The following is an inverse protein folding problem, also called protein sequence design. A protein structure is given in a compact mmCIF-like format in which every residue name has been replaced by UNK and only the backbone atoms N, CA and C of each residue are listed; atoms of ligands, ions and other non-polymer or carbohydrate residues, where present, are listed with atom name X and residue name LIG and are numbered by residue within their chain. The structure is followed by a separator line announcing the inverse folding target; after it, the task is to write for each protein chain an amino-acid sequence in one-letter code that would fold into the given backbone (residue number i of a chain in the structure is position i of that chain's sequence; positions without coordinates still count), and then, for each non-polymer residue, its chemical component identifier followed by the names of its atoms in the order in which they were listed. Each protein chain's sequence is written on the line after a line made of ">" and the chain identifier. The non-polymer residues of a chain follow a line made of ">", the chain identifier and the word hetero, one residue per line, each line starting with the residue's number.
data_IF_487635853985
#
_entry.id   IF_487635853985
#
_cell.length_a   1.000
_cell.length_b   1.000
_cell.length_c   1.000
_cell.angle_alpha   90.00
_cell.angle_beta   90.00
_cell.angle_gamma   90.00
#
_symmetry.space_group_name_H-M   'P 1'
#
loop_
_entity.id
_entity.type
_entity.pdbx_description
1 polymer ?
#
# COMPACT_ATOMS: atom_id res chain seq x y z
N UNK A 1 -18.30 14.06 -1.42
CA UNK A 1 -16.91 12.97 -2.33
C UNK A 1 -16.37 14.13 -3.04
N UNK A 2 -14.62 13.81 -2.68
CA UNK A 2 -13.60 14.63 -3.26
C UNK A 2 -13.41 13.85 -5.74
N UNK A 3 -13.14 14.46 -5.85
CA UNK A 3 -12.89 14.53 -7.38
C UNK A 3 -11.21 14.03 -6.88
N UNK A 4 -11.42 12.87 -8.09
CA UNK A 4 -10.27 12.26 -8.14
C UNK A 4 -9.38 13.02 -9.11
N UNK A 5 -7.94 13.39 -8.85
CA UNK A 5 -7.20 14.84 -9.85
C UNK A 5 -5.98 14.26 -10.54
N UNK A 6 -5.56 14.13 -11.60
CA UNK A 6 -3.75 13.87 -11.80
C UNK A 6 -3.33 14.87 -10.77
N UNK A 7 -2.11 14.15 -10.10
CA UNK A 7 -1.44 14.85 -9.54
C UNK A 7 -1.74 14.61 -7.83
N UNK A 8 -2.82 14.24 -7.58
CA UNK A 8 -2.94 13.84 -6.03
C UNK A 8 -1.88 12.63 -5.44
N UNK A 9 -1.89 12.69 -4.25
CA UNK A 9 -0.69 12.41 -3.79
C UNK A 9 -0.80 11.84 -2.08
N UNK A 10 -0.41 10.49 -1.64
CA UNK A 10 -0.60 10.11 -0.18
C UNK A 10 0.79 9.67 0.12
N UNK A 11 0.97 9.32 1.05
CA UNK A 11 2.25 9.04 2.06
C UNK A 11 2.31 8.23 3.05
N UNK A 12 2.72 6.92 3.25
CA UNK A 12 2.82 6.33 4.56
C UNK A 12 3.59 6.53 4.87
N UNK A 13 4.66 5.86 6.11
CA UNK A 13 5.21 5.54 6.39
C UNK A 13 5.45 4.03 7.95
N UNK A 14 6.19 2.92 7.81
CA UNK A 14 6.16 2.12 8.55
C UNK A 14 7.53 1.71 8.73
N UNK A 15 7.88 1.06 10.57
CA UNK A 15 9.32 0.89 11.05
C UNK A 15 9.37 -0.41 10.57
N UNK A 16 10.65 -0.51 10.33
CA UNK A 16 11.12 -1.79 9.84
C UNK A 16 11.37 -2.78 11.01
N UNK A 17 10.28 -3.91 11.26
CA UNK A 17 10.32 -5.35 12.45
C UNK A 17 10.60 -6.25 11.65
N UNK A 18 10.84 -7.21 12.50
CA UNK A 18 11.08 -8.79 11.75
C UNK A 18 10.20 -8.90 11.00
N UNK A 19 9.04 -8.79 11.96
CA UNK A 19 7.36 -9.48 10.93
C UNK A 19 7.41 -8.74 9.09
N UNK A 20 7.86 -7.70 9.06
CA UNK A 20 8.00 -7.26 7.38
C UNK A 20 9.30 -7.54 7.13
N UNK A 21 10.10 -8.16 7.76
CA UNK A 21 11.54 -8.50 6.75
C UNK A 21 11.38 -9.68 5.40
N UNK A 22 11.59 -9.43 4.26
CA UNK A 22 11.80 -10.38 3.54
C UNK A 22 11.99 -12.32 3.79
N UNK A 23 12.80 -12.43 4.93
CA UNK A 23 12.81 -13.87 5.92
C UNK A 23 11.74 -14.25 6.24
N UNK A 24 11.23 -13.10 7.32
CA UNK A 24 9.68 -13.19 7.88
C UNK A 24 8.78 -13.51 7.16
N UNK A 25 8.57 -13.06 5.85
CA UNK A 25 7.71 -12.96 5.18
C UNK A 25 7.46 -14.19 4.07
N UNK A 26 9.09 -14.52 3.92
CA UNK A 26 9.02 -15.78 2.85
C UNK A 26 9.31 -15.44 1.47
N UNK A 27 9.64 -13.87 1.05
CA UNK A 27 10.03 -13.51 -0.04
C UNK A 27 11.32 -13.07 -0.22
N UNK A 28 12.29 -13.91 0.49
CA UNK A 28 13.62 -13.84 0.71
C UNK A 28 14.10 -14.34 2.11
N UNK A 29 15.90 -14.22 1.74
CA UNK A 29 16.30 -15.12 2.96
C UNK A 29 16.88 -13.93 4.13
N UNK A 30 17.11 -12.51 3.53
CA UNK A 30 17.53 -11.44 4.06
C UNK A 30 16.79 -10.65 5.04
N UNK A 31 16.92 -10.66 6.67
CA UNK A 31 16.00 -9.74 7.60
C UNK A 31 16.04 -8.32 7.16
N UNK A 32 15.62 -7.92 5.94
CA UNK A 32 15.64 -6.07 5.09
C UNK A 32 13.94 -5.87 5.07
N UNK A 33 13.60 -4.95 4.62
CA UNK A 33 12.42 -4.76 4.36
C UNK A 33 11.73 -5.69 3.13
N UNK A 34 10.61 -6.13 3.03
CA UNK A 34 10.36 -7.24 2.21
C UNK A 34 9.32 -6.64 1.06
N UNK A 35 10.36 -6.71 -0.44
CA UNK A 35 8.92 -6.33 -1.73
C UNK A 35 7.43 -6.43 -1.31
N UNK A 36 7.20 -7.40 -0.83
CA UNK A 36 5.86 -7.71 -0.46
C UNK A 36 4.88 -6.63 0.42
N UNK A 37 5.93 -6.62 1.31
CA UNK A 37 5.55 -5.55 2.25
C UNK A 37 5.62 -4.46 2.15
N UNK A 38 6.99 -3.90 0.49
CA UNK A 38 6.61 -2.20 0.03
C UNK A 38 5.33 -2.29 -0.45
N UNK A 39 4.69 -3.34 -1.18
CA UNK A 39 4.08 -3.30 -1.84
C UNK A 39 2.58 -2.84 -1.40
N UNK A 40 2.59 -4.03 -0.43
CA UNK A 40 1.50 -3.64 0.58
C UNK A 40 1.24 -2.24 1.12
N UNK A 41 2.44 -1.23 1.65
CA UNK A 41 2.18 -0.16 2.24
C UNK A 41 1.90 0.66 0.71
N UNK A 42 2.35 0.85 -0.87
CA UNK A 42 2.11 1.10 -1.60
C UNK A 42 0.58 1.16 -2.08
N UNK A 43 0.03 -0.03 -1.73
CA UNK A 43 -1.34 -0.18 -2.07
C UNK A 43 -2.35 0.42 -1.19
N UNK A 44 -1.79 -0.03 0.29
CA UNK A 44 -2.69 0.87 1.64
C UNK A 44 -3.00 2.12 1.31
N UNK A 45 -1.51 3.41 1.08
CA UNK A 45 -1.81 4.69 0.35
C UNK A 45 -2.72 5.09 -0.95
N UNK A 46 -2.39 4.13 -1.82
CA UNK A 46 -3.60 4.37 -3.04
C UNK A 46 -4.91 3.75 -2.51
N UNK A 47 -5.15 3.38 -1.80
CA UNK A 47 -6.64 3.13 -1.24
C UNK A 47 -6.94 3.95 -0.31
N UNK A 48 -5.98 4.51 0.64
CA UNK A 48 -6.77 5.31 1.41
C UNK A 48 -6.70 6.56 0.59
N UNK A 49 -6.08 7.46 -0.37
CA UNK A 49 -5.85 8.09 -1.03
C UNK A 49 -7.05 8.47 -1.76
N UNK A 50 -7.90 7.19 -2.49
CA UNK A 50 -9.08 7.44 -3.31
C UNK A 50 -10.22 6.85 -2.57
N UNK A 51 -9.96 6.62 -1.57
CA UNK A 51 -11.72 6.39 -0.34
C UNK A 51 -12.21 7.35 -0.26
N UNK A 52 -11.93 9.09 -0.01
CA UNK A 52 -12.84 10.19 -0.21
C UNK A 52 -13.40 10.67 -1.45
N UNK A 53 -13.38 9.97 -2.63
CA UNK A 53 -13.46 9.82 -4.38
C UNK A 53 -14.68 8.65 -4.15
N UNK A 54 -14.85 8.01 -3.24
CA UNK A 54 -16.12 6.76 -3.67
C UNK A 54 -17.44 6.96 -2.63
N UNK A 55 -18.47 6.39 -3.71
CA UNK A 55 -19.87 6.57 -3.16
C UNK A 55 -19.66 5.23 -2.33
N UNK A 56 -21.21 5.22 -2.00
CA UNK A 56 -21.12 3.89 -0.85
C UNK A 56 -21.42 2.90 -1.80
N UNK A 57 -20.77 1.95 -1.10
CA UNK A 57 -20.88 0.78 -1.57
C UNK A 57 -19.84 0.51 -3.12
N UNK A 58 -19.41 1.38 -3.49
CA UNK A 58 -18.06 1.56 -4.33
C UNK A 58 -16.63 0.89 -3.77
N UNK A 59 -15.29 0.32 -4.31
CA UNK A 59 -14.41 -0.23 -3.64
C UNK A 59 -13.31 0.09 -4.72
N UNK A 60 -12.35 -0.12 -4.74
CA UNK A 60 -11.42 0.02 -5.71
C UNK A 60 -10.52 -1.64 -5.91
N UNK A 61 -9.75 -2.05 -6.88
CA UNK A 61 -9.25 -3.28 -6.68
C UNK A 61 -7.81 -2.88 -7.70
N UNK A 62 -6.77 -3.47 -6.95
CA UNK A 62 -5.25 -3.18 -7.50
C UNK A 62 -4.82 -4.12 -8.67
N UNK A 63 -4.33 -4.45 -9.77
CA UNK A 63 -4.54 -5.22 -10.98
C UNK A 63 -3.48 -5.34 -11.97
N UNK A 64 -2.17 -4.31 -11.03
CA UNK A 64 -1.11 -4.40 -12.01
C UNK A 64 -0.03 -3.90 -10.51
N UNK A 65 1.18 -4.21 -10.64
CA UNK A 65 2.39 -3.97 -10.16
C UNK A 65 3.58 -3.38 -10.51
#
# INVERSE_FOLDING_TARGET
>A
MSELTIGMKGSAQVEVVHENTAAAVGSGALEVFATPSMIALMEKVALELVAPCLEEGQGTVGIEL
#
